data_IF_421516340859
#
_entry.id   IF_421516340859
#
_cell.length_a   1.000
_cell.length_b   1.000
_cell.length_c   1.000
_cell.angle_alpha   90.00
_cell.angle_beta   90.00
_cell.angle_gamma   90.00
#
_symmetry.space_group_name_H-M   'P 1'
#
loop_
_entity.id
_entity.type
_entity.pdbx_description
1 polymer ?
#
# COMPACT_ATOMS: atom_id res chain seq x y z
N UNK A 1 -30.86 84.19 15.45
CA UNK A 1 -30.90 82.78 15.53
C UNK A 1 -30.91 81.97 13.90
N UNK A 2 -30.25 82.00 13.04
CA UNK A 2 -29.77 81.38 11.91
C UNK A 2 -28.59 80.50 11.73
N UNK A 3 -27.70 81.38 13.16
CA UNK A 3 -26.31 80.85 12.82
C UNK A 3 -26.63 78.97 13.61
N UNK A 4 -27.26 79.38 14.83
CA UNK A 4 -27.35 78.13 15.34
C UNK A 4 -27.78 76.82 14.74
N UNK A 5 -28.62 77.40 13.47
CA UNK A 5 -29.72 75.91 12.88
C UNK A 5 -28.39 75.12 11.53
N UNK A 6 -27.18 76.15 11.04
CA UNK A 6 -26.48 76.05 10.21
C UNK A 6 -25.21 75.09 10.84
N UNK A 7 -24.98 75.01 12.42
CA UNK A 7 -23.78 74.42 13.02
C UNK A 7 -24.87 72.90 13.42
N UNK A 8 -25.51 72.75 13.41
CA UNK A 8 -26.39 71.69 14.42
C UNK A 8 -26.93 70.66 12.38
N UNK A 9 -27.19 71.22 11.82
CA UNK A 9 -27.02 70.55 10.03
C UNK A 9 -25.83 70.12 10.29
N UNK A 10 -24.39 70.62 10.35
CA UNK A 10 -23.49 70.13 9.78
C UNK A 10 -23.21 68.92 11.01
N UNK A 11 -23.55 68.81 12.13
CA UNK A 11 -23.50 67.77 12.75
C UNK A 11 -23.89 66.23 12.01
N UNK A 12 -25.26 66.82 11.65
CA UNK A 12 -26.14 65.58 11.52
C UNK A 12 -25.61 65.24 10.21
N UNK A 13 -25.13 65.67 8.99
CA UNK A 13 -24.37 65.24 8.10
C UNK A 13 -23.40 64.39 8.20
N UNK A 14 -22.35 65.29 9.39
CA UNK A 14 -21.23 63.93 9.70
C UNK A 14 -21.84 63.35 10.30
N UNK A 15 -23.01 62.82 10.90
CA UNK A 15 -22.99 61.69 11.35
C UNK A 15 -23.43 60.50 10.52
N UNK A 16 -24.42 61.06 9.56
CA UNK A 16 -24.55 60.16 8.25
C UNK A 16 -23.62 59.53 7.76
N UNK A 17 -22.85 60.83 7.28
CA UNK A 17 -21.24 60.19 6.58
C UNK A 17 -20.83 58.92 6.96
N UNK A 18 -20.36 59.32 8.79
CA UNK A 18 -19.58 58.10 9.24
C UNK A 18 -20.18 56.92 9.18
N UNK A 19 -21.90 56.96 9.65
CA UNK A 19 -22.54 55.56 9.72
C UNK A 19 -22.53 55.23 8.74
N UNK A 20 -22.74 55.43 7.47
CA UNK A 20 -22.37 55.25 5.72
C UNK A 20 -21.28 54.42 5.83
N UNK A 21 -20.20 55.34 5.81
CA UNK A 21 -18.72 54.87 5.45
C UNK A 21 -18.44 53.52 6.71
N UNK A 22 -19.33 53.45 8.06
CA UNK A 22 -19.26 52.36 9.08
C UNK A 22 -20.23 50.87 8.25
N UNK A 23 -20.91 51.41 8.13
CA UNK A 23 -21.79 50.53 7.24
C UNK A 23 -20.87 49.25 6.67
N UNK A 24 -20.53 50.30 5.44
CA UNK A 24 -19.82 50.38 4.37
C UNK A 24 -18.61 49.54 4.47
N UNK A 25 -17.67 49.89 5.41
CA UNK A 25 -16.48 49.26 6.00
C UNK A 25 -16.44 48.00 6.64
N UNK A 26 -17.79 47.55 7.26
CA UNK A 26 -18.58 46.45 7.79
C UNK A 26 -18.92 45.35 6.77
N UNK A 27 -19.88 45.72 5.61
CA UNK A 27 -19.94 44.84 4.82
C UNK A 27 -18.99 44.26 4.02
N UNK A 28 -17.95 45.30 3.68
CA UNK A 28 -16.69 44.87 2.87
C UNK A 28 -15.95 43.89 3.59
N UNK A 29 -15.99 43.94 5.15
CA UNK A 29 -15.30 43.01 5.94
C UNK A 29 -16.16 41.42 5.92
N UNK A 30 -17.40 41.55 5.70
CA UNK A 30 -18.38 40.48 5.70
C UNK A 30 -18.30 39.55 4.49
N UNK A 31 -18.05 40.19 2.94
CA UNK A 31 -17.82 39.75 2.09
C UNK A 31 -16.67 39.06 1.91
N UNK A 32 -15.38 40.10 2.59
CA UNK A 32 -14.07 39.72 2.53
C UNK A 32 -13.51 38.20 3.38
N UNK A 33 -15.05 38.50 4.37
CA UNK A 33 -15.10 36.96 5.29
C UNK A 33 -15.46 35.65 4.39
N UNK A 34 -16.94 35.83 3.99
CA UNK A 34 -17.26 35.03 3.33
C UNK A 34 -16.47 34.46 2.10
N UNK A 35 -15.77 35.66 1.09
CA UNK A 35 -15.06 35.16 0.34
C UNK A 35 -13.90 33.92 0.82
N UNK A 36 -12.84 34.34 2.00
CA UNK A 36 -11.97 33.38 2.35
C UNK A 36 -12.68 32.16 3.39
N UNK A 37 -13.81 32.27 3.66
CA UNK A 37 -14.63 30.97 4.29
C UNK A 37 -14.85 30.33 3.22
N UNK A 38 -15.24 30.42 1.83
CA UNK A 38 -15.71 29.46 0.49
C UNK A 38 -14.20 28.74 -0.15
N UNK A 39 -13.09 30.11 -0.09
CA UNK A 39 -11.64 29.54 -0.44
C UNK A 39 -11.05 28.31 0.67
N UNK A 40 -11.68 28.79 2.17
CA UNK A 40 -11.03 27.48 3.12
C UNK A 40 -12.09 26.17 3.18
N UNK A 41 -13.23 26.40 2.71
CA UNK A 41 -14.25 25.35 2.73
C UNK A 41 -13.66 24.15 1.21
N UNK A 42 -13.10 25.21 -0.13
CA UNK A 42 -12.54 24.63 -1.20
C UNK A 42 -11.44 23.99 -0.91
N UNK A 43 -10.61 24.35 -0.46
CA UNK A 43 -9.34 23.75 -0.13
C UNK A 43 -9.59 22.80 1.16
N UNK A 44 -10.29 22.60 1.60
CA UNK A 44 -10.45 21.40 2.90
C UNK A 44 -11.27 20.07 2.04
N UNK A 45 -11.79 20.46 0.95
CA UNK A 45 -12.69 19.61 0.53
C UNK A 45 -11.44 18.89 -0.80
N UNK A 46 -10.61 19.40 -1.16
CA UNK A 46 -9.59 18.81 -1.75
C UNK A 46 -8.53 17.80 -0.91
N UNK A 47 -7.74 18.34 -0.03
CA UNK A 47 -7.16 17.32 1.29
C UNK A 47 -7.61 15.82 1.58
N UNK A 48 -9.20 16.10 1.82
CA UNK A 48 -10.01 14.70 2.04
C UNK A 48 -10.06 13.75 1.04
N UNK A 49 -10.13 14.54 0.03
CA UNK A 49 -10.69 13.48 -1.11
C UNK A 49 -8.99 12.78 -1.47
N UNK A 50 -8.29 12.46 -1.13
CA UNK A 50 -7.20 11.50 -0.96
C UNK A 50 -7.11 10.25 -0.58
N UNK A 51 -7.84 9.95 0.08
CA UNK A 51 -8.01 8.91 1.11
C UNK A 51 -8.32 7.67 -0.02
N UNK A 52 -7.38 6.73 -0.33
CA UNK A 52 -7.62 5.70 -1.16
C UNK A 52 -6.80 4.43 -0.68
N UNK A 53 -7.55 3.38 -1.05
CA UNK A 53 -6.85 2.31 -0.24
C UNK A 53 -5.71 2.17 -1.69
N UNK A 54 -4.29 1.51 -1.80
CA UNK A 54 -3.48 1.44 -2.52
C UNK A 54 -3.21 -0.13 -2.94
N UNK A 55 -3.83 -0.66 -4.53
CA UNK A 55 -3.67 -1.81 -4.59
C UNK A 55 -2.17 -2.54 -5.36
N UNK A 56 -1.89 -3.05 -5.04
CA UNK A 56 -0.54 -3.54 -5.53
C UNK A 56 -0.80 -4.93 -6.17
N UNK A 57 -0.24 -5.00 -7.69
CA UNK A 57 -0.35 -7.02 -8.06
C UNK A 57 0.97 -7.60 -8.41
N UNK A 58 1.56 -8.48 -7.54
CA UNK A 58 2.61 -9.08 -8.00
C UNK A 58 2.70 -10.12 -8.41
N UNK A 59 3.83 -10.24 -9.05
CA UNK A 59 3.93 -11.79 -9.96
C UNK A 59 3.16 -11.97 -11.10
N UNK A 60 2.22 -12.65 -11.70
CA UNK A 60 1.81 -13.12 -12.67
C UNK A 60 -0.05 -13.44 -12.81
N UNK A 61 -0.28 -12.56 -12.65
CA UNK A 61 -2.10 -13.35 -12.15
C UNK A 61 -2.36 -13.58 -14.24
N UNK A 62 -2.81 -14.92 -14.29
CA UNK A 62 -3.25 -15.87 -15.46
C UNK A 62 -4.83 -15.70 -15.20
N UNK A 63 -5.35 -15.30 -16.45
CA UNK A 63 -6.06 -15.55 -16.88
C UNK A 63 -6.62 -16.92 -17.22
N UNK A 64 -8.07 -17.01 -17.14
CA UNK A 64 -8.47 -18.35 -16.58
C UNK A 64 -9.07 -19.09 -18.18
N UNK A 65 -9.08 -18.45 -18.74
CA UNK A 65 -9.21 -18.39 -20.64
C UNK A 65 -8.22 -18.67 -21.37
N UNK A 66 -6.51 -18.50 -20.92
CA UNK A 66 -5.57 -19.38 -21.22
C UNK A 66 -5.01 -20.75 -20.54
N UNK A 67 -5.34 -20.61 -19.20
CA UNK A 67 -5.48 -22.22 -18.57
C UNK A 67 -6.71 -23.07 -19.45
N UNK A 68 -7.51 -22.24 -19.53
CA UNK A 68 -8.45 -23.19 -19.99
C UNK A 68 -7.98 -24.14 -21.49
N UNK A 69 -7.00 -22.92 -22.34
CA UNK A 69 -6.53 -23.73 -23.49
C UNK A 69 -5.35 -25.13 -23.55
N UNK A 70 -4.91 -25.00 -22.31
CA UNK A 70 -3.99 -25.98 -21.88
C UNK A 70 -4.72 -27.84 -21.57
N UNK A 71 -4.93 -28.57 -22.87
CA UNK A 71 -5.15 -29.90 -23.02
C UNK A 71 -3.88 -30.70 -22.64
N UNK A 72 -4.40 -31.77 -21.30
CA UNK A 72 -3.77 -32.57 -20.57
C UNK A 72 -3.09 -33.82 -21.92
N UNK A 73 -2.23 -34.02 -21.55
CA UNK A 73 -1.44 -34.99 -22.84
C UNK A 73 -1.72 -34.84 -23.95
N UNK A 74 -1.77 -33.96 -24.19
CA UNK A 74 -1.08 -32.84 -25.50
C UNK A 74 -0.62 -31.86 -26.00
N UNK A 75 -0.69 -31.16 -24.54
CA UNK A 75 0.54 -29.61 -24.86
C UNK A 75 0.92 -29.58 -24.72
N UNK A 76 2.43 -29.20 -24.87
CA UNK A 76 3.95 -29.40 -24.60
C UNK A 76 4.92 -28.35 -23.63
N UNK A 77 5.63 -28.77 -23.28
CA UNK A 77 6.27 -27.47 -22.67
C UNK A 77 6.61 -26.13 -23.00
N UNK A 78 6.88 -26.63 -24.43
CA UNK A 78 7.00 -25.13 -25.31
C UNK A 78 6.00 -24.29 -25.68
N UNK A 79 5.01 -24.84 -26.03
CA UNK A 79 3.61 -24.54 -26.23
C UNK A 79 2.80 -23.30 -24.84
N UNK A 80 2.94 -24.29 -23.85
CA UNK A 80 2.73 -24.01 -22.08
C UNK A 80 3.49 -22.50 -21.89
N UNK A 81 5.09 -22.46 -22.51
CA UNK A 81 5.69 -21.57 -22.41
C UNK A 81 5.51 -20.03 -23.22
N UNK A 82 4.87 -20.20 -24.20
CA UNK A 82 4.17 -19.68 -25.36
C UNK A 82 3.14 -19.06 -25.38
N UNK A 83 1.99 -19.86 -24.39
CA UNK A 83 0.95 -19.42 -24.09
C UNK A 83 0.97 -18.17 -22.51
N UNK A 84 1.50 -19.23 -21.86
CA UNK A 84 2.05 -18.47 -20.37
C UNK A 84 3.31 -17.53 -20.20
N UNK A 85 4.03 -17.44 -20.98
CA UNK A 85 5.50 -17.27 -20.60
C UNK A 85 6.47 -17.76 -19.68
N UNK A 86 7.44 -17.22 -19.25
CA UNK A 86 8.29 -18.16 -17.88
C UNK A 86 7.40 -18.02 -17.06
N UNK A 87 7.85 -19.02 -16.11
CA UNK A 87 7.35 -19.25 -14.74
C UNK A 87 7.89 -18.11 -14.03
N UNK A 88 6.87 -18.32 -12.88
CA UNK A 88 7.86 -17.54 -11.45
C UNK A 88 8.54 -18.28 -10.88
N UNK A 89 8.39 -19.94 -10.84
CA UNK A 89 9.67 -20.44 -10.52
C UNK A 89 9.12 -21.87 -10.64
N UNK A 90 10.71 -22.21 -10.80
CA UNK A 90 10.77 -23.97 -11.31
C UNK A 90 10.87 -25.17 -10.00
N UNK A 91 10.09 -26.01 -9.97
CA UNK A 91 10.18 -27.19 -8.78
C UNK A 91 11.46 -27.80 -8.93
N UNK A 92 11.96 -27.56 -7.29
CA UNK A 92 13.94 -28.03 -7.69
C UNK A 92 13.79 -29.67 -7.21
N UNK A 93 12.65 -30.30 -6.48
CA UNK A 93 12.91 -31.51 -6.43
C UNK A 93 11.68 -32.27 -7.01
N UNK A 94 11.87 -33.65 -7.73
CA UNK A 94 11.17 -34.86 -7.62
C UNK A 94 10.30 -34.32 -9.05
N UNK A 95 9.31 -33.40 -9.66
CA UNK A 95 8.34 -33.64 -10.41
C UNK A 95 9.13 -32.32 -11.25
N UNK A 96 9.18 -32.41 -12.53
CA UNK A 96 9.09 -31.50 -13.80
C UNK A 96 7.59 -30.32 -13.49
N UNK A 97 7.82 -29.66 -12.74
CA UNK A 97 6.36 -28.85 -12.18
C UNK A 97 6.94 -27.21 -12.52
N UNK A 98 5.84 -26.28 -12.98
CA UNK A 98 5.93 -25.08 -13.17
C UNK A 98 4.93 -24.23 -12.48
N UNK A 99 6.12 -23.33 -11.40
CA UNK A 99 4.59 -22.87 -10.59
C UNK A 99 4.59 -20.98 -11.23
N UNK A 100 3.27 -20.79 -11.86
CA UNK A 100 2.81 -19.22 -11.81
C UNK A 100 2.05 -18.80 -10.38
N UNK A 101 2.62 -18.12 -10.05
CA UNK A 101 2.03 -16.98 -8.73
C UNK A 101 2.21 -15.60 -9.13
N UNK A 102 0.44 -15.39 -9.00
CA UNK A 102 -0.09 -14.14 -8.42
C UNK A 102 -0.53 -13.24 -7.38
N UNK A 103 -0.73 -12.52 -6.32
CA UNK A 103 -0.68 -12.25 -5.69
C UNK A 103 -1.01 -10.58 -5.71
N UNK A 104 -2.33 -10.15 -4.94
CA UNK A 104 -3.68 -9.22 -5.40
C UNK A 104 -3.02 -8.75 -3.65
N UNK A 105 -2.47 -7.61 -2.94
CA UNK A 105 -2.26 -6.85 -1.49
C UNK A 105 -2.84 -5.96 -1.94
N UNK A 106 -3.71 -5.32 -0.35
CA UNK A 106 -4.56 -4.44 -0.62
C UNK A 106 -3.92 -3.56 0.59
N UNK A 107 -3.43 -2.28 0.77
CA UNK A 107 -2.79 -1.61 1.96
C UNK A 107 -3.36 -0.15 1.90
N UNK A 108 -4.13 -0.29 3.29
CA UNK A 108 -4.93 0.81 3.51
C UNK A 108 -4.04 1.96 4.60
N UNK A 109 -3.85 3.09 4.42
CA UNK A 109 -2.91 4.54 4.83
C UNK A 109 -1.43 3.54 5.02
N UNK A 110 -1.16 3.79 6.32
CA UNK A 110 0.18 3.15 7.33
C UNK A 110 -0.15 1.31 7.72
N UNK A 111 -1.41 0.84 7.66
CA UNK A 111 -1.79 -0.26 8.24
C UNK A 111 -0.71 -1.40 7.16
N UNK A 112 -0.62 -2.67 7.41
CA UNK A 112 -0.12 -3.86 7.24
C UNK A 112 -0.86 -4.16 5.72
N UNK A 113 0.18 -4.63 4.70
CA UNK A 113 -1.00 -4.79 3.72
C UNK A 113 -1.70 -6.74 3.63
N UNK A 114 -2.73 -6.07 3.17
CA UNK A 114 -3.49 -7.32 3.29
C UNK A 114 -3.74 -8.15 2.49
N UNK A 115 -3.47 -9.55 1.80
CA UNK A 115 -3.71 -10.37 0.44
C UNK A 115 -5.00 -10.48 0.49
N UNK A 116 -5.53 -9.56 -0.55
CA UNK A 116 -7.23 -9.66 -0.85
C UNK A 116 -7.33 -11.17 -1.74
N UNK A 117 -6.66 -10.99 -2.58
CA UNK A 117 -6.29 -12.27 -3.38
C UNK A 117 -4.97 -13.17 -3.97
N UNK A 118 -5.25 -14.27 -4.12
CA UNK A 118 -3.63 -15.37 -4.46
C UNK A 118 -4.18 -15.95 -5.42
N UNK A 119 -3.38 -16.18 -6.45
CA UNK A 119 -3.41 -17.62 -7.50
C UNK A 119 -2.45 -18.08 -7.85
N UNK A 120 -2.45 -19.21 -7.54
CA UNK A 120 -1.12 -20.11 -7.54
C UNK A 120 -1.50 -21.37 -8.59
N UNK A 121 -0.79 -21.41 -9.77
CA UNK A 121 -1.01 -22.33 -10.99
C UNK A 121 -0.07 -23.23 -11.05
N UNK A 122 -0.35 -24.65 -10.84
CA UNK A 122 0.80 -25.68 -10.74
C UNK A 122 0.65 -26.32 -12.02
N UNK A 123 1.51 -26.23 -12.95
CA UNK A 123 1.83 -27.01 -14.21
C UNK A 123 2.73 -28.14 -14.04
N UNK A 124 2.03 -29.65 -13.94
CA UNK A 124 3.18 -30.80 -13.57
C UNK A 124 3.25 -31.32 -15.50
N UNK A 125 4.47 -31.94 -15.51
CA UNK A 125 4.75 -32.27 -16.68
C UNK A 125 5.17 -33.54 -16.62
N UNK A 126 5.05 -34.19 -17.33
CA UNK A 126 5.56 -35.79 -17.95
C UNK A 126 6.98 -35.65 -18.32
N UNK A 127 8.05 -36.93 -18.30
CA UNK A 127 9.27 -37.21 -18.61
C UNK A 127 8.70 -37.12 -20.13
N UNK A 128 8.24 -37.22 -21.32
CA UNK A 128 7.89 -36.56 -22.82
C UNK A 128 7.47 -34.97 -22.82
N UNK A 129 8.02 -34.68 -21.57
CA UNK A 129 7.50 -33.08 -21.63
C UNK A 129 6.04 -32.52 -22.19
N UNK A 130 4.90 -33.49 -21.93
CA UNK A 130 3.50 -33.13 -22.30
C UNK A 130 3.26 -32.75 -20.83
N UNK A 131 2.00 -31.78 -20.60
CA UNK A 131 1.66 -31.58 -19.69
C UNK A 131 0.31 -32.61 -19.16
N UNK A 132 0.98 -33.08 -17.88
CA UNK A 132 0.46 -34.53 -16.93
C UNK A 132 -0.55 -33.84 -16.42
N UNK A 133 -0.69 -32.40 -15.33
CA UNK A 133 -1.46 -32.02 -14.86
C UNK A 133 -1.78 -30.62 -14.36
N UNK A 134 -2.61 -29.81 -14.74
CA UNK A 134 -2.47 -28.46 -13.78
C UNK A 134 -3.46 -28.14 -12.83
N UNK A 135 -2.80 -27.82 -11.26
CA UNK A 135 -3.71 -27.71 -10.57
C UNK A 135 -3.56 -25.83 -10.06
N UNK A 136 -5.00 -25.35 -9.82
CA UNK A 136 -4.95 -24.13 -9.63
C UNK A 136 -5.19 -24.03 -8.02
N UNK A 137 -4.57 -23.51 -7.47
CA UNK A 137 -4.53 -22.92 -6.34
C UNK A 137 -4.84 -21.77 -5.61
N UNK A 138 -6.50 -20.89 -4.48
CA UNK A 138 -6.82 -19.80 -4.06
C UNK A 138 -6.01 -19.72 -2.64
N UNK A 139 -6.27 -18.54 -2.13
CA UNK A 139 -5.79 -17.78 -0.99
C UNK A 139 -6.29 -18.79 0.17
N UNK A 140 -7.19 -19.31 0.01
CA UNK A 140 -8.32 -20.40 0.79
C UNK A 140 -7.41 -22.09 0.88
N UNK A 141 -6.71 -21.99 0.24
CA UNK A 141 -5.96 -23.77 -0.02
C UNK A 141 -4.85 -23.40 0.69
N UNK A 142 -4.25 -22.55 1.39
CA UNK A 142 -3.09 -21.96 2.29
C UNK A 142 -3.06 -23.06 3.28
N UNK A 143 -2.16 -24.00 3.63
CA UNK A 143 -2.40 -24.66 4.47
C UNK A 143 -1.14 -24.12 5.32
N UNK A 144 -1.75 -24.32 6.90
CA UNK A 144 -0.70 -23.59 8.26
C UNK A 144 0.10 -24.94 7.83
N UNK A 145 1.64 -24.31 8.48
CA UNK A 145 2.66 -24.79 8.78
C UNK A 145 2.71 -24.85 9.92
N UNK A 146 3.32 -25.76 10.69
CA UNK A 146 3.38 -25.65 12.23
C UNK A 146 4.72 -25.86 11.62
N UNK A 147 5.55 -24.83 12.72
CA UNK A 147 6.58 -25.26 13.00
C UNK A 147 6.95 -25.48 14.16
N UNK A 148 8.02 -26.80 14.32
CA UNK A 148 8.34 -27.36 15.55
C UNK A 148 9.16 -26.25 16.10
N UNK A 149 8.70 -26.24 17.56
CA UNK A 149 9.79 -25.78 18.12
C UNK A 149 11.64 -26.23 18.46
N UNK A 150 11.76 -27.22 17.41
CA UNK A 150 12.79 -28.16 18.12
C UNK A 150 14.27 -26.97 17.52
N UNK A 151 14.78 -26.55 18.02
CA UNK A 151 16.15 -25.94 17.65
C UNK A 151 17.07 -27.15 17.96
N UNK A 152 17.67 -26.67 16.64
CA UNK A 152 19.09 -27.58 16.39
C UNK A 152 20.27 -27.04 17.33
N UNK A 153 20.64 -28.04 18.64
CA UNK A 153 21.76 -27.69 19.36
C UNK A 153 23.10 -27.51 18.70
N UNK A 154 23.40 -26.12 18.84
CA UNK A 154 24.94 -25.75 17.94
C UNK A 154 25.84 -26.60 18.47
N UNK A 155 26.84 -26.74 17.68
CA UNK A 155 28.28 -27.88 17.86
C UNK A 155 28.81 -27.00 18.60
N UNK A 156 29.00 -25.47 18.52
CA UNK A 156 29.78 -24.55 19.52
C UNK A 156 29.74 -24.58 21.18
N UNK A 157 30.47 -24.58 21.58
CA UNK A 157 29.82 -23.93 23.17
C UNK A 157 29.01 -22.71 23.24
N UNK A 158 28.27 -22.71 23.87
CA UNK A 158 27.24 -21.62 24.35
C UNK A 158 28.21 -20.99 25.53
N UNK A 159 29.15 -19.44 25.20
CA UNK A 159 29.65 -18.94 26.25
C UNK A 159 28.52 -17.45 26.34
N UNK A 160 28.99 -17.76 27.36
CA UNK A 160 27.96 -17.21 28.52
C UNK A 160 28.38 -15.85 28.38
N UNK A 161 27.86 -14.21 28.36
CA UNK A 161 28.07 -13.33 28.42
C UNK A 161 29.39 -12.79 28.94
N UNK A 162 29.21 -13.49 30.41
CA UNK A 162 30.54 -13.39 31.42
C UNK A 162 31.33 -14.02 31.10
N UNK A 163 31.82 -15.03 30.30
CA UNK A 163 33.07 -16.18 29.89
C UNK A 163 33.67 -14.76 28.57
N UNK A 164 32.63 -14.34 27.46
CA UNK A 164 33.28 -13.26 26.96
C UNK A 164 34.42 -12.67 27.49
N UNK A 165 33.14 -11.24 28.41
CA UNK A 165 33.72 -10.46 29.56
C UNK A 165 35.17 -11.26 29.87
N UNK A 166 35.38 -12.33 30.57
CA UNK A 166 36.78 -12.69 31.69
C UNK A 166 37.85 -13.33 30.35
N UNK A 167 36.99 -13.45 29.47
CA UNK A 167 37.93 -14.36 27.94
C UNK A 167 39.15 -13.30 27.43
N UNK A 168 38.33 -11.96 27.74
CA UNK A 168 39.48 -10.69 27.26
C UNK A 168 40.16 -10.33 28.31
N UNK A 169 40.14 -10.70 29.68
CA UNK A 169 40.80 -9.93 30.45
C UNK A 169 41.92 -10.53 30.43
N UNK A 170 43.33 -9.74 30.08
CA UNK A 170 44.93 -10.58 30.67
C UNK A 170 45.13 -11.00 29.11
N UNK A 171 44.37 -10.42 27.98
CA UNK A 171 45.26 -10.71 26.65
C UNK A 171 46.30 -9.27 26.09
N UNK A 172 46.67 -8.79 27.20
CA UNK A 172 47.65 -7.68 27.13
C UNK A 172 49.15 -8.35 27.16
N UNK A 173 49.70 -8.39 26.20
CA UNK A 173 50.91 -9.44 25.58
C UNK A 173 51.70 -7.57 25.89
N UNK A 174 52.66 -7.15 26.10
CA UNK A 174 53.35 -6.14 26.57
C UNK A 174 54.60 -6.66 25.06
N UNK A 175 54.89 -5.67 24.28
CA UNK A 175 55.93 -5.95 23.09
C UNK A 175 57.20 -5.41 23.68
#
# INVERSE_FOLDING_TARGET
>A
MLHWICSLLISIEAIEVIFTKLNNSIDLFIMRMYRIAALVSAVLAVIVAGCSPQIENHGNMLDIKALASIKLGRTRQSEVFDLLGSPSSYANFGKNSWYYIGQRTERQAFYKPETIERQIVCVNFESNGLVKSVKVLDLNDSKKIISLQHETPTAGQSITLLKQLIGNIGRFTPR
#
